data_IF_785051576574
#
_entry.id   IF_785051576574
#
_cell.length_a   1.000
_cell.length_b   1.000
_cell.length_c   1.000
_cell.angle_alpha   90.00
_cell.angle_beta   90.00
_cell.angle_gamma   90.00
#
_symmetry.space_group_name_H-M   'P 1'
#
loop_
_entity.id
_entity.type
_entity.pdbx_description
1 polymer ?
#
# COMPACT_ATOMS: atom_id res chain seq x y z
N UNK A 1 -3.77 9.78 32.33
CA UNK A 1 -4.71 9.57 31.00
C UNK A 1 -4.77 8.39 31.20
N UNK A 2 -5.94 7.28 31.06
CA UNK A 2 -5.39 5.95 31.07
C UNK A 2 -6.22 5.40 29.74
N UNK A 3 -5.68 5.95 28.27
CA UNK A 3 -6.64 5.56 27.05
C UNK A 3 -5.99 4.85 25.77
N UNK A 4 -4.20 4.49 26.60
CA UNK A 4 -3.39 3.80 25.81
C UNK A 4 -3.96 2.47 26.05
N UNK A 5 -4.91 1.99 25.19
CA UNK A 5 -5.04 0.72 24.59
C UNK A 5 -4.01 -0.19 24.03
N UNK A 6 -3.49 -1.47 24.94
CA UNK A 6 -2.33 -1.80 24.25
C UNK A 6 -2.71 -1.95 22.60
N UNK A 7 -1.68 -1.90 21.42
CA UNK A 7 -2.37 -2.99 19.96
C UNK A 7 -2.31 -4.02 20.34
N UNK A 8 -3.37 -4.58 20.54
CA UNK A 8 -3.77 -6.42 20.36
C UNK A 8 -3.06 -6.84 19.25
N UNK A 9 -2.28 -7.66 19.20
CA UNK A 9 -1.13 -8.00 18.22
C UNK A 9 -2.09 -9.61 17.75
N UNK A 10 -2.67 -9.29 16.81
CA UNK A 10 -3.37 -10.55 16.23
C UNK A 10 -2.50 -11.37 15.82
N UNK A 11 -1.66 -12.39 16.03
CA UNK A 11 -0.75 -13.53 15.69
C UNK A 11 -1.42 -15.00 15.98
N UNK A 12 -1.56 -15.62 15.03
CA UNK A 12 -1.86 -17.10 15.21
C UNK A 12 -3.21 -17.43 15.43
N UNK A 13 -4.40 -16.27 14.98
CA UNK A 13 -5.73 -16.81 15.27
C UNK A 13 -6.23 -17.17 13.66
N UNK A 14 -7.38 -17.68 14.04
CA UNK A 14 -8.33 -18.03 12.63
C UNK A 14 -8.76 -17.33 11.92
N UNK A 15 -8.86 -15.88 12.44
CA UNK A 15 -9.15 -14.55 11.72
C UNK A 15 -7.80 -14.05 11.63
N UNK A 16 -6.41 -14.25 11.52
CA UNK A 16 -5.21 -13.68 11.09
C UNK A 16 -5.37 -14.04 9.46
N UNK A 17 -5.77 -12.93 8.34
CA UNK A 17 -6.28 -12.79 7.29
C UNK A 17 -4.50 -13.13 6.72
N UNK A 18 -4.14 -13.13 7.18
CA UNK A 18 -2.02 -13.29 6.32
C UNK A 18 -1.77 -14.50 7.52
N UNK A 19 -1.66 -15.40 7.18
CA UNK A 19 -0.42 -16.54 7.81
C UNK A 19 0.51 -16.51 7.36
N UNK A 20 1.82 -16.02 8.59
CA UNK A 20 2.58 -15.41 7.65
C UNK A 20 3.32 -16.68 7.74
N UNK A 21 4.08 -16.99 6.43
CA UNK A 21 5.49 -18.11 6.74
C UNK A 21 6.32 -17.61 7.27
N UNK A 22 6.79 -18.32 8.17
CA UNK A 22 8.05 -18.13 8.97
C UNK A 22 9.21 -18.51 7.88
N UNK A 23 10.22 -17.20 8.50
CA UNK A 23 11.65 -17.29 7.63
C UNK A 23 12.11 -18.23 6.86
N UNK A 24 11.92 -19.62 8.21
CA UNK A 24 12.13 -20.34 7.34
C UNK A 24 11.66 -21.66 6.89
N UNK A 25 10.35 -21.39 6.46
CA UNK A 25 9.77 -21.80 5.29
C UNK A 25 9.49 -21.16 3.86
N UNK A 26 10.12 -19.71 4.15
CA UNK A 26 9.83 -18.98 2.69
C UNK A 26 11.96 -19.84 2.47
N UNK A 27 12.45 -19.91 3.15
CA UNK A 27 14.08 -20.67 2.24
C UNK A 27 13.69 -21.95 2.21
N UNK A 28 12.51 -23.04 2.34
CA UNK A 28 12.86 -23.89 2.15
C UNK A 28 11.37 -23.70 0.64
N UNK A 29 10.53 -22.96 0.72
CA UNK A 29 9.88 -22.71 -0.93
C UNK A 29 10.84 -22.41 -1.62
N UNK A 30 12.29 -21.75 -1.55
CA UNK A 30 13.05 -21.31 -2.27
C UNK A 30 14.14 -22.62 -3.14
N UNK A 31 14.20 -23.33 -2.04
CA UNK A 31 15.05 -24.24 -1.92
C UNK A 31 14.36 -24.78 -3.08
N UNK A 32 13.27 -25.77 -2.91
CA UNK A 32 12.25 -26.83 -3.31
C UNK A 32 12.11 -26.08 -5.11
N UNK A 33 11.45 -24.82 -4.94
CA UNK A 33 11.68 -24.25 -6.24
C UNK A 33 12.73 -24.21 -7.13
N UNK A 34 14.14 -23.81 -6.46
CA UNK A 34 15.28 -23.88 -6.91
C UNK A 34 16.00 -25.12 -7.63
N UNK A 35 15.07 -25.98 -6.92
CA UNK A 35 16.33 -27.61 -6.92
C UNK A 35 15.03 -28.07 -8.59
N UNK A 36 13.89 -27.40 -8.67
CA UNK A 36 12.94 -27.68 -9.54
C UNK A 36 11.72 -29.08 -9.30
N UNK A 37 11.98 -29.35 -7.82
CA UNK A 37 11.60 -30.50 -7.62
C UNK A 37 10.05 -30.22 -7.21
N UNK A 38 9.50 -29.11 -6.88
CA UNK A 38 7.52 -28.67 -6.97
C UNK A 38 7.88 -27.52 -7.98
N UNK A 39 6.68 -27.08 -8.66
CA UNK A 39 5.99 -26.17 -9.15
C UNK A 39 5.04 -24.97 -8.09
N UNK A 40 5.20 -23.96 -8.26
CA UNK A 40 4.80 -22.82 -7.33
C UNK A 40 3.33 -23.34 -6.86
N UNK A 41 2.20 -23.93 -7.58
CA UNK A 41 1.12 -24.68 -7.61
C UNK A 41 1.15 -25.51 -6.57
N UNK A 42 1.95 -26.24 -6.07
CA UNK A 42 2.09 -27.33 -5.62
C UNK A 42 2.94 -27.21 -4.41
N UNK A 43 3.69 -25.80 -4.40
CA UNK A 43 4.33 -25.47 -3.22
C UNK A 43 3.11 -24.37 -2.79
N UNK A 44 2.17 -24.03 -3.48
CA UNK A 44 1.36 -23.12 -2.81
C UNK A 44 -0.11 -24.28 -1.96
N UNK A 45 -0.17 -25.37 -2.22
CA UNK A 45 -0.80 -26.12 -1.65
C UNK A 45 -0.64 -26.93 -0.39
N UNK A 46 0.66 -27.19 -0.34
CA UNK A 46 1.93 -27.50 0.72
C UNK A 46 1.74 -26.84 1.68
N UNK A 47 1.96 -25.41 1.22
CA UNK A 47 2.24 -24.79 2.54
C UNK A 47 0.70 -23.43 2.71
N UNK A 48 -0.56 -24.23 2.51
CA UNK A 48 -1.56 -23.50 2.34
C UNK A 48 -1.77 -22.41 2.63
N UNK A 49 -1.16 -21.72 0.78
CA UNK A 49 -1.34 -20.39 0.58
C UNK A 49 -1.11 -20.23 -0.58
N UNK A 50 -1.46 -18.31 -0.88
CA UNK A 50 -2.22 -18.51 -2.20
C UNK A 50 -0.41 -18.41 -2.98
N UNK A 51 -0.73 -19.07 -4.27
CA UNK A 51 0.41 -19.06 -5.79
C UNK A 51 0.91 -17.95 -5.68
N UNK A 52 0.07 -16.67 -5.52
CA UNK A 52 0.84 -15.11 -5.25
C UNK A 52 1.43 -15.10 -4.17
N UNK A 53 1.13 -15.54 -2.94
CA UNK A 53 2.46 -15.33 -2.17
C UNK A 53 3.58 -16.31 -2.73
N UNK A 54 3.64 -17.46 -3.03
CA UNK A 54 4.94 -18.20 -3.54
C UNK A 54 5.30 -17.16 -4.52
N UNK A 55 4.88 -16.64 -5.84
CA UNK A 55 5.68 -16.18 -6.75
C UNK A 55 6.63 -14.89 -6.00
N UNK A 56 5.37 -14.49 -5.00
CA UNK A 56 6.51 -12.92 -4.11
C UNK A 56 7.51 -13.36 -3.35
N UNK A 57 7.99 -14.39 -2.89
CA UNK A 57 8.62 -14.95 -1.82
C UNK A 57 9.92 -15.65 -2.96
N UNK A 58 9.37 -16.07 -3.91
CA UNK A 58 10.62 -16.78 -5.09
C UNK A 58 10.92 -15.22 -5.86
N UNK A 59 10.18 -14.66 -6.63
CA UNK A 59 10.77 -13.26 -7.18
C UNK A 59 10.16 -11.51 -6.35
N UNK A 60 11.13 -11.64 -5.58
CA UNK A 60 10.53 -10.46 -4.61
C UNK A 60 10.77 -9.35 -5.78
N UNK A 61 12.19 -9.44 -6.33
CA UNK A 61 12.61 -8.09 -7.84
C UNK A 61 11.23 -7.50 -8.48
N UNK A 62 10.40 -8.59 -8.72
CA UNK A 62 9.10 -8.01 -9.85
C UNK A 62 8.05 -7.43 -9.08
N UNK A 63 8.03 -8.05 -7.79
CA UNK A 63 6.64 -7.18 -6.83
C UNK A 63 7.46 -6.02 -6.10
N UNK A 64 8.62 -5.38 -6.02
CA UNK A 64 9.41 -4.18 -5.48
C UNK A 64 8.62 -2.53 -6.06
N UNK A 65 8.79 -3.13 -7.63
CA UNK A 65 8.17 -2.22 -8.12
C UNK A 65 6.49 -1.23 -8.31
N UNK A 66 5.44 -2.27 -7.27
CA UNK A 66 4.49 -1.57 -7.33
C UNK A 66 3.95 -0.94 -6.08
N UNK A 67 5.06 -1.10 -4.91
CA UNK A 67 4.71 0.18 -3.99
C UNK A 67 4.85 1.24 -3.97
N UNK A 68 6.26 1.54 -4.72
CA UNK A 68 6.71 2.68 -5.36
C UNK A 68 5.96 3.51 -5.41
N UNK A 69 5.19 3.13 -6.89
CA UNK A 69 4.48 4.06 -8.06
C UNK A 69 3.21 4.37 -6.99
N UNK A 70 3.17 3.57 -6.20
CA UNK A 70 1.31 4.13 -5.36
C UNK A 70 1.40 5.81 -4.39
N UNK A 71 2.58 5.39 -3.59
CA UNK A 71 2.78 6.60 -2.48
C UNK A 71 3.17 7.49 -3.67
N UNK A 72 3.77 7.36 -4.77
CA UNK A 72 4.34 8.90 -5.58
C UNK A 72 3.37 9.32 -6.12
N UNK A 73 2.58 8.33 -6.80
CA UNK A 73 1.08 8.91 -7.40
C UNK A 73 0.15 9.82 -6.89
N UNK A 74 -0.19 9.17 -5.63
CA UNK A 74 -0.73 9.59 -4.37
C UNK A 74 -0.11 10.97 -3.90
N UNK A 75 1.26 10.96 -3.90
CA UNK A 75 1.90 12.78 -3.23
C UNK A 75 1.97 13.56 -4.53
N UNK A 76 1.85 13.31 -5.82
CA UNK A 76 1.63 13.82 -6.81
C UNK A 76 0.20 13.88 -7.19
N UNK A 77 -1.07 13.12 -7.10
CA UNK A 77 -2.12 13.91 -6.44
C UNK A 77 -2.31 14.91 -5.73
N UNK A 78 -1.68 15.00 -4.46
CA UNK A 78 -1.83 15.58 -3.27
C UNK A 78 -1.25 17.10 -4.09
N UNK A 79 -0.10 16.82 -4.37
CA UNK A 79 0.06 18.49 -4.50
C UNK A 79 -0.58 19.10 -5.90
N UNK A 80 -1.09 17.82 -6.75
CA UNK A 80 -1.61 18.82 -7.85
C UNK A 80 -3.40 19.55 -7.04
N UNK A 81 -3.66 18.93 -6.38
CA UNK A 81 -5.24 19.14 -5.81
C UNK A 81 -5.08 20.39 -4.74
N UNK A 82 -3.51 20.62 -4.35
CA UNK A 82 -3.34 21.54 -3.52
C UNK A 82 -3.24 22.87 -4.52
N UNK A 83 -2.89 22.78 -5.53
CA UNK A 83 -2.27 23.60 -6.18
C UNK A 83 -3.40 24.50 -6.95
N UNK A 84 -4.30 23.47 -7.01
CA UNK A 84 -5.68 23.90 -7.83
C UNK A 84 -6.76 24.77 -6.53
N UNK A 85 -6.54 24.36 -5.48
CA UNK A 85 -7.00 24.83 -4.47
C UNK A 85 -6.65 26.42 -4.06
N UNK A 86 -5.25 26.70 -4.12
CA UNK A 86 -4.82 28.14 -3.97
C UNK A 86 -5.20 28.85 -5.01
N UNK A 87 -4.76 28.31 -6.51
CA UNK A 87 -5.44 28.64 -7.27
C UNK A 87 -7.23 29.20 -7.12
N UNK A 88 -8.12 28.87 -6.65
CA UNK A 88 -9.76 28.52 -6.64
C UNK A 88 -9.37 29.85 -5.25
N UNK A 89 -8.78 29.87 -4.68
CA UNK A 89 -8.95 30.67 -3.67
C UNK A 89 -8.40 32.08 -3.84
N UNK A 90 -7.52 32.22 -4.45
CA UNK A 90 -6.84 33.09 -5.27
C UNK A 90 -8.04 33.79 -6.32
N UNK A 91 -8.72 33.55 -6.97
CA UNK A 91 -9.76 33.85 -7.84
C UNK A 91 -10.93 34.24 -7.25
N UNK A 92 -11.32 33.71 -5.92
CA UNK A 92 -12.35 34.14 -5.28
C UNK A 92 -11.89 35.18 -4.77
N UNK A 93 -10.85 35.61 -3.79
CA UNK A 93 -10.64 36.96 -3.30
C UNK A 93 -10.59 38.20 -4.42
N UNK A 94 -10.03 37.62 -5.54
CA UNK A 94 -10.29 39.36 -7.07
C UNK A 94 -11.33 39.20 -6.77
N UNK A 95 -12.11 38.63 -7.28
CA UNK A 95 -13.81 38.76 -7.54
C UNK A 95 -14.32 39.23 -6.24
N UNK A 96 -14.10 38.99 -5.14
CA UNK A 96 -14.38 39.66 -4.27
C UNK A 96 -13.95 41.30 -4.30
N UNK A 97 -13.05 41.55 -4.38
CA UNK A 97 -12.21 42.96 -4.03
C UNK A 97 -12.81 43.68 -5.35
N UNK A 98 -12.79 43.44 -6.11
CA UNK A 98 -13.56 43.47 -7.59
C UNK A 98 -15.69 43.75 -7.55
N UNK A 99 -15.83 43.12 -6.43
CA UNK A 99 -17.30 43.37 -6.31
C UNK A 99 -17.74 44.50 -5.02
N UNK A 100 -16.26 44.67 -3.91
CA UNK A 100 -16.42 45.52 -3.43
C UNK A 100 -16.38 47.22 -4.09
N UNK A 101 -15.26 46.88 -4.83
CA UNK A 101 -15.01 47.98 -5.75
C UNK A 101 -16.02 48.31 -6.58
N UNK A 102 -16.98 47.71 -7.23
CA UNK A 102 -18.07 48.06 -8.00
C UNK A 102 -19.65 48.29 -6.95
N UNK A 103 -19.68 47.97 -5.84
CA UNK A 103 -20.57 48.67 -4.57
C UNK A 103 -20.57 50.16 -4.08
N UNK A 104 -18.77 50.16 -4.66
CA UNK A 104 -18.62 51.80 -3.82
C UNK A 104 -18.76 53.03 -4.99
N UNK A 105 -18.71 52.51 -6.41
CA UNK A 105 -19.26 52.94 -7.59
C UNK A 105 -20.82 53.52 -7.34
#
# INVERSE_FOLDING_TARGET
MPWKTEKQVIRDTIHDRVRTLSPSQRKEIKELYTNGQLNGVQLADMFEVSTATIYRIIHPEKYKKYGKNRYEKNKEQILKDHKTEEYKTHRRFMRHDLNQYKKSL
#
